data_IF_967381573065
#
_entry.id   IF_967381573065
#
_cell.length_a   1.000
_cell.length_b   1.000
_cell.length_c   1.000
_cell.angle_alpha   90.00
_cell.angle_beta   90.00
_cell.angle_gamma   90.00
#
_symmetry.space_group_name_H-M   'P 1'
#
loop_
_entity.id
_entity.type
_entity.pdbx_description
1 polymer ?
#
# COMPACT_ATOMS: atom_id res chain seq x y z
N UNK A 1 16.26 8.57 -20.09
CA UNK A 1 15.50 8.56 -19.05
C UNK A 1 14.51 7.67 -19.13
N UNK A 2 14.53 6.89 -17.75
CA UNK A 2 13.65 5.88 -17.83
C UNK A 2 12.09 6.15 -17.42
N UNK A 3 11.09 5.43 -18.26
CA UNK A 3 9.63 5.80 -18.42
C UNK A 3 9.27 5.69 -16.96
N UNK A 4 9.27 7.16 -16.54
CA UNK A 4 7.87 6.84 -14.74
C UNK A 4 6.53 6.28 -15.07
N UNK A 5 5.99 5.98 -16.00
CA UNK A 5 4.88 5.02 -16.46
C UNK A 5 4.81 3.49 -16.69
N UNK A 6 6.00 2.94 -16.47
CA UNK A 6 6.25 1.48 -16.39
C UNK A 6 5.70 1.04 -14.94
N UNK A 7 5.42 1.78 -14.13
CA UNK A 7 5.40 1.39 -12.74
C UNK A 7 4.00 1.07 -12.32
N UNK A 8 2.81 1.65 -12.55
CA UNK A 8 1.57 1.35 -12.51
C UNK A 8 1.18 -0.42 -13.76
N UNK A 9 1.77 0.05 -14.89
CA UNK A 9 1.28 -0.84 -15.89
C UNK A 9 1.79 -2.28 -15.74
N UNK A 10 3.03 -2.69 -14.65
CA UNK A 10 3.23 -3.75 -14.60
C UNK A 10 2.42 -4.84 -13.15
N UNK A 11 1.53 -3.18 -12.25
CA UNK A 11 0.51 -4.00 -11.60
C UNK A 11 -0.47 -5.35 -12.02
N UNK A 12 -0.69 -5.34 -13.33
CA UNK A 12 -1.99 -6.27 -13.83
C UNK A 12 -1.40 -7.59 -14.42
N UNK A 13 -0.20 -7.38 -14.12
CA UNK A 13 0.64 -8.78 -14.63
C UNK A 13 0.78 -9.85 -12.92
N UNK A 14 0.35 -10.38 -12.95
CA UNK A 14 0.21 -11.83 -11.98
C UNK A 14 2.21 -12.11 -12.03
N UNK A 15 2.51 -11.88 -11.94
CA UNK A 15 4.42 -12.64 -11.85
C UNK A 15 3.62 -13.75 -10.79
N UNK A 16 2.67 -14.91 -11.01
CA UNK A 16 2.79 -16.63 -10.79
C UNK A 16 4.64 -16.90 -10.87
N UNK A 17 5.26 -17.24 -10.00
CA UNK A 17 5.91 -18.56 -9.76
C UNK A 17 6.29 -19.05 -8.77
N UNK A 18 6.56 -20.44 -8.60
CA UNK A 18 6.91 -21.05 -7.55
C UNK A 18 8.68 -21.04 -7.45
N UNK A 19 8.96 -20.96 -5.97
CA UNK A 19 10.37 -21.76 -5.95
C UNK A 19 11.15 -21.36 -4.89
N UNK A 20 11.25 -21.07 -3.87
CA UNK A 20 12.23 -20.87 -2.64
C UNK A 20 13.67 -20.93 -2.94
N UNK A 21 14.44 -20.05 -3.11
CA UNK A 21 15.71 -20.08 -3.21
C UNK A 21 16.62 -18.42 -3.57
N UNK A 22 16.90 -17.73 -2.42
CA UNK A 22 18.23 -16.84 -2.52
C UNK A 22 17.47 -15.93 -3.44
N UNK A 23 16.87 -14.42 -3.20
CA UNK A 23 16.77 -13.48 -4.06
C UNK A 23 16.73 -12.07 -3.98
N UNK A 24 17.92 -11.80 -4.43
CA UNK A 24 18.96 -10.33 -4.95
C UNK A 24 18.83 -9.84 -6.14
N UNK A 25 17.73 -9.39 -6.65
CA UNK A 25 17.90 -8.38 -8.27
C UNK A 25 17.77 -7.01 -7.79
N UNK A 26 18.62 -6.02 -8.91
CA UNK A 26 18.34 -4.88 -8.31
C UNK A 26 16.79 -4.18 -8.84
N UNK A 27 16.09 -3.83 -8.86
CA UNK A 27 14.84 -3.43 -8.98
C UNK A 27 15.14 -2.03 -9.72
N UNK A 28 14.74 -2.37 -10.77
CA UNK A 28 14.72 -0.69 -12.37
C UNK A 28 15.49 0.59 -12.04
N UNK A 29 14.91 0.78 -10.51
CA UNK A 29 15.53 2.32 -10.25
C UNK A 29 17.08 2.11 -9.37
N UNK A 30 17.30 0.68 -9.25
CA UNK A 30 18.49 0.86 -8.64
C UNK A 30 18.32 0.22 -7.02
N UNK A 31 16.89 0.32 -6.44
CA UNK A 31 16.47 -0.29 -5.52
C UNK A 31 17.25 -1.80 -5.25
N UNK A 32 17.32 -2.02 -4.24
CA UNK A 32 17.49 -3.96 -3.92
C UNK A 32 16.21 -4.42 -3.70
N UNK A 33 16.10 -5.46 -4.13
CA UNK A 33 14.54 -6.28 -4.19
C UNK A 33 14.60 -7.60 -3.25
N UNK A 34 14.29 -7.66 -2.66
CA UNK A 34 13.95 -9.12 -1.42
C UNK A 34 12.68 -9.81 -1.85
N UNK A 35 12.26 -10.89 -1.90
CA UNK A 35 11.69 -11.87 -1.65
C UNK A 35 11.08 -11.74 -0.34
N UNK A 36 9.57 -11.54 0.53
CA UNK A 36 9.07 -11.77 1.74
C UNK A 36 8.06 -12.58 1.55
N UNK A 37 7.58 -13.26 2.30
CA UNK A 37 6.45 -13.86 2.72
C UNK A 37 4.96 -13.19 2.06
N UNK A 38 5.30 -11.86 1.90
CA UNK A 38 4.35 -11.16 1.02
C UNK A 38 4.57 -10.88 -0.03
N UNK A 39 5.56 -11.38 -0.79
CA UNK A 39 5.76 -11.54 -2.20
C UNK A 39 7.06 -10.23 -2.48
N UNK A 40 7.30 -9.75 -3.07
CA UNK A 40 8.27 -8.61 -3.41
C UNK A 40 8.18 -7.98 -2.64
N UNK A 41 9.17 -7.65 -2.19
CA UNK A 41 9.55 -6.29 -1.37
C UNK A 41 11.16 -5.32 -1.73
N UNK A 42 10.57 -4.05 -2.29
CA UNK A 42 11.56 -3.24 -2.44
C UNK A 42 11.51 -1.96 -1.45
N UNK A 43 13.43 -2.22 -1.34
CA UNK A 43 13.51 -0.27 -0.47
C UNK A 43 14.76 0.04 -1.11
N UNK A 44 14.23 1.54 -1.10
CA UNK A 44 15.19 2.61 -1.53
C UNK A 44 15.66 3.01 0.30
N UNK A 45 16.64 4.00 0.27
CA UNK A 45 17.24 4.59 0.93
C UNK A 45 17.43 5.77 -0.12
N UNK A 46 16.65 7.62 0.48
CA UNK A 46 17.12 8.62 -0.14
C UNK A 46 18.17 9.05 0.54
N UNK A 47 18.81 10.17 -0.43
CA UNK A 47 20.33 11.09 -0.13
C UNK A 47 19.82 11.70 1.54
N UNK A 48 18.81 11.79 1.82
CA UNK A 48 18.67 12.47 3.27
C UNK A 48 18.40 11.58 4.57
N UNK A 49 18.58 10.16 3.86
CA UNK A 49 18.36 9.00 5.12
C UNK A 49 17.14 8.35 5.20
N UNK A 50 16.01 9.55 4.46
CA UNK A 50 14.75 8.42 4.58
C UNK A 50 14.69 6.95 3.51
N UNK A 51 13.52 6.01 4.04
CA UNK A 51 13.11 5.01 3.52
C UNK A 51 12.00 5.12 3.07
N UNK A 52 11.88 4.56 2.11
CA UNK A 52 10.72 3.95 1.34
C UNK A 52 10.86 2.71 0.55
N UNK A 53 9.80 2.05 1.39
CA UNK A 53 9.43 0.50 1.30
C UNK A 53 7.84 0.11 0.53
N UNK A 54 8.43 -0.75 -0.14
CA UNK A 54 7.55 -1.07 -1.63
C UNK A 54 6.81 -2.71 -1.08
N UNK A 55 5.81 -2.50 -1.23
CA UNK A 55 5.24 -3.96 -1.25
C UNK A 55 4.71 -4.11 -2.99
N UNK A 56 4.89 -4.72 -3.71
CA UNK A 56 3.72 -4.55 -5.22
C UNK A 56 3.06 -5.47 -4.96
N UNK A 57 3.38 -6.83 -5.03
CA UNK A 57 2.20 -7.57 -4.63
C UNK A 57 0.69 -7.52 -3.24
N UNK A 58 0.99 -6.45 -2.62
CA UNK A 58 0.21 -6.05 -1.25
C UNK A 58 -0.78 -4.99 -1.90
N UNK A 59 0.24 -4.28 -2.53
CA UNK A 59 -0.64 -2.65 -3.38
C UNK A 59 -0.29 -1.96 -2.02
N UNK A 60 0.75 -2.07 -0.99
CA UNK A 60 1.15 -1.32 -0.43
C UNK A 60 2.62 -0.20 -0.44
N UNK A 61 2.82 0.83 0.22
CA UNK A 61 4.10 1.68 -0.13
C UNK A 61 4.13 2.13 1.22
N UNK A 62 5.27 2.29 1.96
CA UNK A 62 5.17 3.05 2.99
C UNK A 62 6.31 4.33 3.21
N UNK A 63 6.58 5.36 3.93
CA UNK A 63 7.86 6.20 3.83
C UNK A 63 8.24 6.29 5.14
N UNK A 64 9.43 6.25 5.66
CA UNK A 64 10.04 6.58 6.78
C UNK A 64 11.06 7.61 6.66
N UNK A 65 10.86 8.60 7.83
CA UNK A 65 12.00 9.56 8.07
C UNK A 65 13.72 9.24 8.62
N UNK A 66 14.67 9.70 8.30
CA UNK A 66 15.50 9.77 9.35
C UNK A 66 15.56 9.07 10.67
N UNK A 67 14.71 9.65 11.35
CA UNK A 67 14.27 9.28 12.86
C UNK A 67 13.71 8.20 12.65
N UNK A 68 13.36 7.36 11.83
CA UNK A 68 12.91 5.85 11.38
C UNK A 68 11.04 6.14 12.20
N UNK A 69 10.86 6.98 11.85
CA UNK A 69 9.24 7.30 12.03
C UNK A 69 8.32 7.32 10.19
N UNK A 70 7.41 7.20 10.62
CA UNK A 70 6.79 6.14 9.40
C UNK A 70 5.63 7.52 8.99
N UNK A 71 6.48 8.36 8.12
CA UNK A 71 6.16 9.75 7.56
C UNK A 71 4.66 9.23 6.43
N UNK A 72 4.40 8.25 5.72
CA UNK A 72 3.19 8.07 5.19
C UNK A 72 3.19 6.83 4.70
N UNK A 73 1.66 6.16 4.80
CA UNK A 73 1.14 5.32 3.85
C UNK A 73 0.56 5.60 2.47
N UNK A 74 0.69 4.82 1.70
CA UNK A 74 0.08 4.57 0.71
C UNK A 74 -0.63 3.49 -0.14
N UNK A 75 -1.98 3.24 -0.55
CA UNK A 75 -2.23 1.96 -0.43
C UNK A 75 -2.86 2.75 -2.28
N UNK A 76 -2.74 1.40 -2.94
CA UNK A 76 -3.30 1.03 -4.28
C UNK A 76 -4.54 0.63 -3.62
N UNK A 77 -5.60 1.25 -3.90
CA UNK A 77 -7.08 0.87 -3.76
C UNK A 77 -7.61 -0.77 -4.36
N UNK A 78 -7.38 -0.46 -5.89
CA UNK A 78 -7.52 -1.37 -6.45
C UNK A 78 -6.45 -2.51 -6.18
N UNK A 79 -5.24 -2.74 -6.41
CA UNK A 79 -4.07 -4.05 -6.02
C UNK A 79 -4.48 -4.17 -4.69
N UNK A 80 -4.72 -3.65 -3.51
CA UNK A 80 -4.60 -4.16 -2.86
C UNK A 80 -5.86 -4.84 -2.00
N UNK A 81 -6.92 -4.39 -2.62
CA UNK A 81 -8.46 -5.20 -3.10
C UNK A 81 -8.59 -6.43 -3.89
N UNK A 82 -7.64 -6.61 -4.94
CA UNK A 82 -7.73 -7.34 -6.09
C UNK A 82 -6.68 -8.44 -5.54
N UNK A 83 -6.07 -8.49 -4.67
CA UNK A 83 -5.36 -9.61 -4.23
C UNK A 83 -6.40 -10.69 -3.23
N UNK A 84 -7.52 -9.97 -2.82
CA UNK A 84 -8.53 -10.77 -2.20
C UNK A 84 -9.00 -12.44 -3.15
N UNK A 85 -9.10 -13.58 -2.33
CA UNK A 85 -9.75 -14.61 -2.97
C UNK A 85 -11.07 -14.25 -3.10
N UNK A 86 -11.67 -14.75 -3.76
CA UNK A 86 -13.22 -14.48 -4.34
C UNK A 86 -13.82 -14.99 -3.52
N UNK A 87 -13.58 -15.83 -2.90
CA UNK A 87 -14.82 -16.16 -1.80
C UNK A 87 -14.57 -15.11 -0.27
N UNK A 88 -13.79 -14.63 -0.62
CA UNK A 88 -13.54 -13.16 0.75
C UNK A 88 -13.80 -12.32 0.00
N UNK A 89 -14.45 -11.93 -1.62
CA UNK A 89 -15.14 -11.14 -1.76
C UNK A 89 -16.63 -11.28 -1.83
N UNK A 90 -17.12 -12.87 -1.74
CA UNK A 90 -18.09 -12.80 -1.30
C UNK A 90 -19.27 -12.72 -0.17
N UNK A 91 -18.16 -12.56 0.88
CA UNK A 91 -18.34 -12.51 2.16
C UNK A 91 -18.23 -10.30 2.56
N UNK A 92 -18.11 -10.17 1.98
CA UNK A 92 -17.87 -8.50 1.99
C UNK A 92 -19.23 -7.89 1.95
N UNK A 93 -19.49 -6.58 2.69
CA UNK A 93 -21.30 -6.30 3.02
C UNK A 93 -21.81 -6.15 1.64
N UNK A 94 -20.84 -5.64 0.39
CA UNK A 94 -21.68 -5.36 -0.62
C UNK A 94 -21.37 -6.77 -1.70
N UNK A 95 -20.85 -7.68 -1.27
CA UNK A 95 -20.41 -9.04 -2.06
C UNK A 95 -19.42 -9.08 -3.25
N UNK A 96 -18.31 -7.58 -2.71
CA UNK A 96 -17.31 -7.03 -3.86
C UNK A 96 -17.91 -6.42 -4.78
N UNK A 97 -18.81 -6.02 -4.91
CA UNK A 97 -20.10 -5.20 -6.12
C UNK A 97 -19.20 -3.97 -6.57
N UNK A 98 -18.80 -3.18 -5.37
CA UNK A 98 -18.41 -1.99 -5.54
C UNK A 98 -16.82 -2.42 -6.22
N UNK A 99 -16.29 -3.45 -5.20
CA UNK A 99 -14.58 -3.63 -5.88
C UNK A 99 -14.62 -3.84 -7.49
N UNK A 100 -15.42 -4.65 -7.95
CA UNK A 100 -15.34 -4.87 -9.24
C UNK A 100 -15.53 -4.32 -10.31
N UNK A 101 -16.71 -3.50 -9.72
CA UNK A 101 -17.03 -2.03 -10.77
C UNK A 101 -15.94 -1.10 -10.45
N UNK A 102 -14.97 -0.90 -9.09
CA UNK A 102 -13.97 -0.30 -9.14
C UNK A 102 -12.98 -0.58 -10.22
N UNK A 103 -12.18 -1.69 -10.16
CA UNK A 103 -11.09 -1.99 -10.99
C UNK A 103 -11.61 -2.40 -12.68
N UNK A 104 -13.02 -2.29 -13.42
CA UNK A 104 -13.35 -2.31 -14.68
C UNK A 104 -13.00 -0.57 -14.70
N UNK A 105 -13.47 0.25 -14.16
CA UNK A 105 -13.76 1.74 -14.36
C UNK A 105 -12.04 2.06 -13.90
N UNK A 106 -11.21 1.72 -13.44
CA UNK A 106 -9.70 1.88 -13.33
C UNK A 106 -9.18 1.27 -14.75
N UNK A 107 -9.42 0.01 -15.18
CA UNK A 107 -8.69 -0.97 -15.99
C UNK A 107 -9.05 0.03 -17.47
N UNK A 108 -10.25 0.36 -17.58
CA UNK A 108 -10.76 0.83 -18.69
C UNK A 108 -10.06 2.62 -19.22
N UNK A 109 -9.83 3.37 -18.24
CA UNK A 109 -9.43 4.69 -17.95
C UNK A 109 -7.91 4.28 -18.08
N UNK A 110 -7.00 3.42 -17.91
CA UNK A 110 -5.48 3.22 -17.68
C UNK A 110 -5.54 3.99 -16.48
N UNK A 111 -6.25 4.10 -15.37
CA UNK A 111 -5.99 4.53 -14.25
C UNK A 111 -5.84 4.12 -12.68
N UNK A 112 -4.98 4.51 -11.76
CA UNK A 112 -4.70 4.15 -10.59
C UNK A 112 -5.87 4.88 -9.41
N UNK A 113 -6.09 3.92 -8.43
CA UNK A 113 -6.30 5.32 -6.80
C UNK A 113 -5.34 4.69 -5.66
N UNK A 114 -4.99 6.10 -5.95
CA UNK A 114 -4.27 5.76 -4.06
C UNK A 114 -5.33 6.67 -3.25
N UNK A 115 -4.85 6.09 -2.09
CA UNK A 115 -4.94 6.59 -0.55
C UNK A 115 -3.50 6.65 0.18
N UNK A 116 -3.71 7.98 0.35
CA UNK A 116 -2.57 8.26 0.93
C UNK A 116 -2.35 8.45 2.19
N UNK A 117 -2.16 8.19 3.55
CA UNK A 117 -2.07 8.50 4.61
C UNK A 117 -0.91 9.41 5.21
N UNK A 118 -0.48 10.67 5.35
CA UNK A 118 0.31 11.24 6.17
C UNK A 118 0.59 11.45 7.52
N UNK A 119 0.54 10.86 8.31
CA UNK A 119 0.44 10.53 9.95
C UNK A 119 0.80 11.67 10.81
N UNK A 120 2.10 12.13 10.68
CA UNK A 120 3.15 13.30 11.03
C UNK A 120 2.01 14.35 10.50
N UNK A 121 1.58 14.87 9.56
CA UNK A 121 0.43 16.18 9.35
C UNK A 121 -1.06 16.07 9.47
N UNK A 122 -1.11 14.86 10.10
CA UNK A 122 -2.90 14.27 9.88
C UNK A 122 -3.26 14.83 8.88
N UNK A 123 -3.03 14.08 7.85
CA UNK A 123 -3.70 14.19 6.13
C UNK A 123 -3.58 12.57 5.68
N UNK A 124 -4.94 12.89 4.72
CA UNK A 124 -4.85 11.68 3.77
C UNK A 124 -5.49 12.67 2.84
N UNK A 125 -4.94 11.93 1.65
CA UNK A 125 -5.18 12.17 0.34
C UNK A 125 -5.60 10.69 -0.52
N UNK A 126 -6.56 11.07 -1.31
CA UNK A 126 -7.26 10.07 -2.16
C UNK A 126 -7.19 10.71 -3.29
N UNK A 127 -6.22 10.16 -4.52
CA UNK A 127 -5.84 10.62 -5.79
C UNK A 127 -6.32 9.81 -6.77
N UNK A 128 -6.75 9.93 -8.04
CA UNK A 128 -6.80 9.00 -8.90
C UNK A 128 -5.50 9.76 -10.08
N UNK A 129 -4.69 9.09 -10.12
CA UNK A 129 -3.82 9.14 -11.56
C UNK A 129 -3.85 8.28 -12.95
N UNK A 130 -3.31 8.95 -14.15
CA UNK A 130 -3.13 8.11 -15.44
C UNK A 130 -1.60 8.67 -15.75
N UNK A 131 -1.45 8.01 -17.04
CA UNK A 131 -0.04 8.27 -17.23
C UNK A 131 0.37 9.85 -17.50
N UNK A 132 -0.93 10.54 -17.78
CA UNK A 132 -0.10 12.18 -17.88
C UNK A 132 -0.19 12.64 -16.16
N UNK A 133 -0.54 12.21 -15.18
CA UNK A 133 -0.48 12.63 -13.94
C UNK A 133 -1.69 12.41 -12.94
N UNK A 134 -1.92 13.41 -11.92
CA UNK A 134 -2.93 13.37 -11.50
C UNK A 134 -4.04 14.00 -12.14
N UNK A 135 -5.45 12.75 -11.92
CA UNK A 135 -6.79 13.31 -12.38
C UNK A 135 -7.83 13.49 -11.65
N UNK A 136 -7.78 13.21 -10.40
CA UNK A 136 -8.66 13.51 -9.14
C UNK A 136 -7.73 13.64 -7.92
N UNK A 137 -8.38 14.24 -7.23
CA UNK A 137 -7.47 14.78 -6.00
C UNK A 137 -8.61 15.22 -4.75
N UNK A 138 -8.73 14.51 -3.81
CA UNK A 138 -9.36 14.99 -2.25
C UNK A 138 -8.60 14.61 -1.54
N UNK A 139 -8.27 15.78 -0.85
CA UNK A 139 -7.37 16.15 0.41
C UNK A 139 -8.62 16.57 1.79
N UNK A 140 -7.83 15.35 2.90
CA UNK A 140 -8.51 15.80 4.18
C UNK A 140 -7.52 15.93 4.99
N UNK A 141 -7.80 17.15 5.81
CA UNK A 141 -6.72 18.02 6.81
C UNK A 141 -7.53 17.78 8.07
N UNK A 142 -6.08 17.74 9.01
CA UNK A 142 -6.56 17.57 10.84
C UNK A 142 -8.09 16.53 10.88
N UNK A 143 -7.18 15.06 10.47
CA UNK A 143 -7.98 13.60 10.59
C UNK A 143 -7.67 13.35 12.01
N UNK A 144 -8.45 12.56 12.92
CA UNK A 144 -7.99 12.02 14.18
C UNK A 144 -7.31 10.75 13.96
N UNK A 145 -6.36 10.41 14.11
CA UNK A 145 -5.84 8.94 14.29
C UNK A 145 -5.80 8.35 14.96
N UNK A 146 -6.18 8.72 16.22
CA UNK A 146 -5.95 7.95 17.53
C UNK A 146 -7.20 7.60 17.55
N UNK A 147 -8.34 8.12 17.66
CA UNK A 147 -10.00 7.76 17.69
C UNK A 147 -10.42 7.23 16.37
N UNK A 148 -9.47 6.86 15.62
CA UNK A 148 -9.75 6.51 13.88
C UNK A 148 -10.43 7.22 13.26
N UNK A 149 -10.34 7.51 11.41
CA UNK A 149 -10.91 8.10 10.85
C UNK A 149 -11.10 7.07 9.55
N UNK A 150 -12.68 7.68 9.61
CA UNK A 150 -13.82 6.20 8.53
C UNK A 150 -14.19 7.43 7.47
N UNK A 151 -13.82 6.23 6.13
CA UNK A 151 -14.39 7.64 5.02
C UNK A 151 -15.24 6.74 4.14
N UNK A 152 -15.44 7.02 2.63
CA UNK A 152 -15.85 6.95 1.71
C UNK A 152 -15.39 7.15 0.36
N UNK A 153 -14.40 6.77 0.06
CA UNK A 153 -13.95 6.84 -1.59
C UNK A 153 -15.05 6.68 -2.52
N UNK A 154 -15.22 8.12 -2.89
CA UNK A 154 -16.48 7.92 -4.14
C UNK A 154 -15.78 7.96 -5.51
N UNK A 155 -15.76 6.73 -6.12
CA UNK A 155 -15.18 7.28 -7.93
C UNK A 155 -16.15 6.64 -8.99
N UNK A 156 -16.70 7.63 -9.43
CA UNK A 156 -17.08 7.42 -10.86
C UNK A 156 -18.54 5.89 -10.84
N UNK A 157 -19.05 6.38 -9.07
CA UNK A 157 -20.48 5.54 -8.84
C UNK A 157 -19.66 4.23 -7.82
N UNK A 158 -18.66 4.16 -8.14
CA UNK A 158 -18.53 2.98 -6.26
C UNK A 158 -17.77 3.75 -5.52
N UNK A 159 -18.55 2.94 -4.59
CA UNK A 159 -18.20 3.54 -3.03
C UNK A 159 -17.06 2.68 -2.48
N UNK A 160 -16.05 2.87 -1.73
CA UNK A 160 -15.28 1.76 -0.80
C UNK A 160 -14.85 2.72 0.18
N UNK A 161 -15.01 1.56 0.85
CA UNK A 161 -15.11 2.39 2.54
C UNK A 161 -13.95 2.20 3.25
N UNK A 162 -13.39 3.10 4.08
CA UNK A 162 -11.76 3.28 4.72
C UNK A 162 -11.85 3.24 6.04
N UNK A 163 -10.98 2.86 7.01
CA UNK A 163 -11.01 3.41 8.42
C UNK A 163 -9.16 3.34 8.47
N UNK A 164 -9.07 4.20 9.17
CA UNK A 164 -8.07 4.42 9.36
C UNK A 164 -7.27 4.98 10.44
N UNK A 165 -6.08 3.99 11.69
CA UNK A 165 -6.24 4.27 13.08
C UNK A 165 -4.42 4.02 13.44
N UNK A 166 -4.15 4.59 14.17
CA UNK A 166 -2.89 4.64 14.76
C UNK A 166 -3.49 3.74 16.10
N UNK A 167 -2.48 3.07 16.09
CA UNK A 167 -2.58 2.04 17.44
C UNK A 167 -1.52 1.46 17.93
N UNK A 168 -0.66 2.09 19.22
CA UNK A 168 0.24 1.92 19.85
C UNK A 168 1.80 2.07 18.70
N UNK A 169 2.62 0.81 18.29
CA UNK A 169 3.42 0.95 18.06
C UNK A 169 3.18 0.67 15.38
N UNK A 170 1.66 0.92 15.65
CA UNK A 170 1.07 0.12 14.19
C UNK A 170 0.06 1.26 14.01
N UNK A 171 0.47 1.21 12.29
CA UNK A 171 -0.71 1.79 11.80
C UNK A 171 -1.50 1.62 11.22
N UNK A 172 -3.07 1.10 10.86
CA UNK A 172 -3.79 0.53 10.62
C UNK A 172 -4.47 0.75 9.19
N UNK A 173 -4.22 0.43 8.33
CA UNK A 173 -5.30 1.17 6.78
C UNK A 173 -6.51 0.06 6.93
N UNK A 174 -7.30 0.26 6.79
CA UNK A 174 -8.14 -0.95 6.36
C UNK A 174 -9.24 -0.70 5.30
N UNK A 175 -9.34 -1.26 3.92
CA UNK A 175 -10.27 -0.65 2.77
C UNK A 175 -11.32 -1.85 2.72
N UNK A 176 -12.23 -1.29 2.00
CA UNK A 176 -13.22 -2.55 1.89
C UNK A 176 -14.50 -2.14 1.16
N UNK A 177 -15.56 -2.79 1.49
CA UNK A 177 -16.94 -2.13 1.00
C UNK A 177 -18.24 -1.64 2.44
N UNK A 178 -19.41 -0.95 2.20
CA UNK A 178 -20.47 -1.28 2.89
C UNK A 178 -21.33 -1.08 2.42
N UNK A 179 -22.88 -1.71 2.89
CA UNK A 179 -24.34 -1.70 2.79
C UNK A 179 -24.78 -1.19 3.59
N UNK A 180 -25.85 -1.51 3.18
CA UNK A 180 -26.65 -1.16 4.53
C UNK A 180 -26.80 -1.35 5.95
N UNK A 181 -26.14 -2.47 5.93
CA UNK A 181 -26.59 -3.22 7.48
C UNK A 181 -24.47 -3.14 7.96
N UNK A 182 -23.38 -2.78 7.36
CA UNK A 182 -22.54 -2.48 7.94
C UNK A 182 -21.81 -2.30 7.11
N UNK A 183 -20.31 -2.40 7.38
CA UNK A 183 -18.79 -2.48 6.92
C UNK A 183 -17.97 -3.82 6.78
N UNK A 184 -17.47 -3.88 5.36
CA UNK A 184 -16.30 -4.84 5.68
C UNK A 184 -15.17 -4.43 5.60
N UNK A 185 -14.23 -4.11 6.24
CA UNK A 185 -12.87 -3.38 5.61
C UNK A 185 -11.86 -4.87 5.62
N UNK A 186 -10.86 -5.18 4.68
CA UNK A 186 -9.49 -5.30 5.39
C UNK A 186 -8.48 -4.72 5.41
N UNK A 187 -7.59 -5.01 6.74
CA UNK A 187 -6.85 -4.19 7.24
C UNK A 187 -5.25 -4.56 6.69
N UNK A 188 -4.20 -3.07 6.77
CA UNK A 188 -3.28 -3.81 6.56
C UNK A 188 -2.50 -3.01 8.09
N UNK A 189 -1.80 -3.83 8.40
CA UNK A 189 -0.20 -3.19 9.56
C UNK A 189 0.49 -2.92 9.33
N UNK A 190 0.91 -1.59 9.66
CA UNK A 190 2.43 -1.15 8.95
C UNK A 190 3.06 -0.48 10.72
N UNK A 191 4.20 -0.69 10.43
CA UNK A 191 5.27 -0.33 12.11
C UNK A 191 5.46 1.19 12.03
N UNK A 192 4.87 2.33 12.84
CA UNK A 192 4.86 3.40 13.05
C UNK A 192 6.22 3.52 13.31
N UNK A 193 7.67 2.60 13.87
CA UNK A 193 8.69 3.33 13.57
C UNK A 193 9.36 2.09 13.48
N UNK A 194 10.29 1.77 12.67
CA UNK A 194 11.43 0.82 11.69
C UNK A 194 12.73 1.02 11.82
N UNK A 195 13.89 0.46 12.81
CA UNK A 195 15.20 0.61 12.97
C UNK A 195 15.81 -0.36 12.01
N UNK A 196 15.53 0.22 10.25
CA UNK A 196 16.20 -0.52 9.22
C UNK A 196 17.47 -0.22 9.18
N UNK A 197 18.30 0.67 9.25
CA UNK A 197 19.55 0.75 9.39
C UNK A 197 20.34 -0.74 9.59
N UNK A 198 20.12 -1.28 10.79
CA UNK A 198 20.87 -2.50 10.82
C UNK A 198 21.03 -3.38 10.19
N UNK A 199 19.18 -3.96 9.40
CA UNK A 199 18.98 -4.86 8.27
C UNK A 199 20.19 -4.41 7.16
N UNK A 200 19.84 -3.08 6.70
CA UNK A 200 20.08 -2.54 5.28
C UNK A 200 21.71 -2.59 5.62
N UNK A 201 22.48 -2.51 6.26
CA UNK A 201 23.95 -2.43 6.74
C UNK A 201 24.35 -4.32 6.73
N UNK A 202 23.31 -5.05 7.05
CA UNK A 202 23.67 -6.34 7.69
C UNK A 202 24.26 -7.40 5.93
N UNK A 203 25.02 -8.07 6.46
CA UNK A 203 25.40 -9.14 5.22
C UNK A 203 24.52 -10.13 5.11
N UNK A 204 23.31 -10.08 6.37
CA UNK A 204 22.90 -11.30 5.93
C UNK A 204 21.73 -11.89 4.83
N UNK A 205 21.76 -12.97 3.91
CA UNK A 205 21.15 -13.06 2.67
C UNK A 205 19.25 -12.53 3.42
N UNK A 206 19.15 -12.36 4.26
CA UNK A 206 17.95 -12.68 5.08
C UNK A 206 17.01 -11.50 5.13
N UNK A 207 18.26 -9.80 5.18
CA UNK A 207 17.79 -8.76 5.76
C UNK A 207 16.57 -8.07 5.09
N UNK A 208 16.28 -7.76 3.71
CA UNK A 208 15.29 -7.94 3.27
C UNK A 208 14.13 -8.44 3.37
N UNK A 209 14.13 -9.89 3.89
CA UNK A 209 12.99 -10.55 4.34
C UNK A 209 12.73 -10.02 6.25
N UNK A 210 13.60 -10.17 6.61
CA UNK A 210 13.17 -9.32 8.14
C UNK A 210 12.55 -7.72 7.96
N UNK A 211 13.12 -6.93 7.27
CA UNK A 211 13.03 -5.66 6.94
C UNK A 211 11.40 -5.68 6.79
N UNK A 212 10.93 -5.89 5.83
CA UNK A 212 9.68 -6.41 5.22
C UNK A 212 8.99 -7.07 6.44
N UNK A 213 9.16 -7.81 7.10
CA UNK A 213 8.50 -8.64 8.08
C UNK A 213 8.08 -7.52 9.44
N UNK A 214 9.58 -6.78 9.48
CA UNK A 214 9.76 -5.58 10.84
C UNK A 214 8.16 -4.42 10.44
N UNK A 215 8.33 -4.29 9.08
CA UNK A 215 7.48 -3.11 8.47
C UNK A 215 5.91 -3.75 8.47
N UNK A 216 5.63 -4.37 7.90
CA UNK A 216 3.88 -5.60 8.14
C UNK A 216 3.41 -6.13 9.30
N UNK A 217 4.60 -6.56 10.07
CA UNK A 217 3.95 -7.28 11.17
C UNK A 217 4.34 -6.60 12.34
N UNK A 218 5.50 -5.59 12.27
CA UNK A 218 6.01 -5.46 13.51
C UNK A 218 6.97 -6.55 14.49
N UNK A 219 7.51 -7.01 13.84
CA UNK A 219 8.34 -8.49 14.32
C UNK A 219 9.72 -8.57 13.88
#
# INVERSE_FOLDING_TARGET
MPNNQEWSRRWCGAIRHSGGGSTYGEGYDGGQVGHSRFGEFACRIGDQGEMTATFPDVGVMCGYNDEEKLIFVCVDVACFLGNMEKDRLSEMANKGVNILALFKELEARDQVLYLTVYPTIMRLVVEARDKAGVVSEDVVANIDLIKGFDGLIRYKGSEIAYHIRKLGDEMFVSIGERDENGRTLVPVSISNEVDYMPEIESEDPKRHWKLADKIILNR
#
